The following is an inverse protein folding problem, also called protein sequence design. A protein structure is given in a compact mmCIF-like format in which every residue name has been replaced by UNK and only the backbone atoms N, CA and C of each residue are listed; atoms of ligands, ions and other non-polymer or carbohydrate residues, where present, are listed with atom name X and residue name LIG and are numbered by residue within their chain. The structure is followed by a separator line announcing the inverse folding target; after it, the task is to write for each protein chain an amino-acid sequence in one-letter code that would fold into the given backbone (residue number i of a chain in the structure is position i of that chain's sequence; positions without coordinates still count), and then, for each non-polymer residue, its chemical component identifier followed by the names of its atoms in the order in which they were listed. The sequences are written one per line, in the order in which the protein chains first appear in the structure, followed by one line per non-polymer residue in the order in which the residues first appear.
data_IF_872694406463
#
_entry.id   IF_872694406463
#
_cell.length_a   1.000
_cell.length_b   1.000
_cell.length_c   1.000
_cell.angle_alpha   90.00
_cell.angle_beta   90.00
_cell.angle_gamma   90.00
#
_symmetry.space_group_name_H-M   'P 1'
#
loop_
_entity.id
_entity.type
_entity.pdbx_description
1 polymer ?
#
# COMPACT_ATOMS: atom_id res chain seq x y z
N UNK A 1 3.72 12.67 -20.19
CA UNK A 1 4.99 11.13 -19.20
C UNK A 1 5.38 11.91 -18.09
N UNK A 2 6.23 13.08 -17.81
CA UNK A 2 7.12 13.70 -16.69
C UNK A 2 5.89 13.63 -15.45
N UNK A 3 4.62 14.67 -15.90
CA UNK A 3 3.52 14.51 -15.05
C UNK A 3 3.44 13.69 -14.54
N UNK A 4 2.84 12.78 -15.15
CA UNK A 4 2.76 10.79 -14.51
C UNK A 4 3.87 10.75 -13.40
N UNK A 5 4.87 10.56 -13.90
CA UNK A 5 5.81 10.06 -12.97
C UNK A 5 6.33 10.71 -11.44
N UNK A 6 6.20 12.35 -11.74
CA UNK A 6 5.73 13.20 -11.13
C UNK A 6 4.45 12.88 -9.67
N UNK A 7 3.56 11.90 -10.22
CA UNK A 7 2.26 11.63 -9.61
C UNK A 7 2.92 10.17 -8.85
N UNK A 8 3.24 9.37 -9.65
CA UNK A 8 3.72 8.13 -9.46
C UNK A 8 4.62 7.95 -8.07
N UNK A 9 5.62 8.54 -8.11
CA UNK A 9 6.49 9.36 -6.80
C UNK A 9 5.75 9.05 -5.40
N UNK A 10 4.54 10.19 -5.39
CA UNK A 10 3.83 10.14 -4.28
C UNK A 10 2.84 9.23 -4.31
N UNK A 11 2.06 8.04 -5.10
CA UNK A 11 2.04 7.28 -4.82
C UNK A 11 3.25 6.00 -4.26
N UNK A 12 3.66 5.94 -4.83
CA UNK A 12 5.08 5.01 -4.23
C UNK A 12 5.58 5.44 -2.90
N UNK A 13 6.12 6.56 -2.52
CA UNK A 13 5.98 7.02 -1.60
C UNK A 13 4.97 6.70 -0.04
N UNK A 14 3.69 6.93 -0.14
CA UNK A 14 2.53 6.43 0.29
C UNK A 14 2.07 4.85 0.67
N UNK A 15 2.46 3.73 -0.87
CA UNK A 15 1.94 2.73 -0.71
C UNK A 15 3.50 1.87 0.16
N UNK A 16 4.45 2.19 -0.29
CA UNK A 16 5.84 1.63 0.86
C UNK A 16 5.89 1.89 2.30
N UNK A 17 4.83 2.70 2.34
CA UNK A 17 4.81 3.09 4.10
C UNK A 17 4.21 2.02 4.46
N UNK A 18 3.85 0.91 3.79
CA UNK A 18 3.27 -0.69 4.44
C UNK A 18 4.43 -1.24 5.04
N UNK A 19 5.77 -1.13 4.84
CA UNK A 19 6.99 -1.85 5.25
C UNK A 19 7.28 -1.05 6.39
N UNK A 20 7.04 0.66 6.84
CA UNK A 20 7.49 1.51 7.14
C UNK A 20 6.47 1.88 8.51
N UNK A 21 5.91 2.81 8.38
CA UNK A 21 4.74 3.80 9.35
C UNK A 21 3.72 2.32 9.91
N UNK A 22 3.09 1.56 8.62
CA UNK A 22 2.25 0.95 9.02
C UNK A 22 2.62 -0.20 9.82
N UNK A 23 3.66 -0.90 9.71
CA UNK A 23 4.64 -2.10 10.76
C UNK A 23 4.45 -1.25 12.07
N UNK A 24 4.89 0.10 12.49
CA UNK A 24 5.18 0.18 13.54
C UNK A 24 3.56 0.78 13.98
N UNK A 25 2.54 1.27 13.62
CA UNK A 25 1.15 1.43 13.91
C UNK A 25 0.64 -0.19 14.26
N UNK A 26 1.00 -0.99 13.32
CA UNK A 26 0.29 -2.51 13.90
C UNK A 26 1.21 -2.97 15.58
N UNK A 27 2.22 -2.90 15.05
CA UNK A 27 3.38 -2.96 17.05
C UNK A 27 2.63 -2.33 17.94
N UNK A 28 2.60 -1.06 17.70
CA UNK A 28 1.96 -0.20 18.75
C UNK A 28 0.41 -0.01 19.35
N UNK A 29 -0.11 -0.70 18.48
CA UNK A 29 -1.75 -0.47 18.27
C UNK A 29 -2.60 -1.41 17.85
N UNK A 30 -1.92 -2.61 17.68
CA UNK A 30 -2.56 -4.07 16.88
C UNK A 30 -2.42 -4.58 17.76
N UNK A 31 -3.79 -5.71 18.23
CA UNK A 31 -3.64 -7.15 18.99
C UNK A 31 -2.87 -8.28 18.15
N UNK A 32 -1.57 -7.85 18.50
CA UNK A 32 -1.21 -9.13 17.50
C UNK A 32 -0.91 -10.71 18.63
N UNK A 33 -1.70 -10.43 19.62
CA UNK A 33 -1.61 -12.08 20.58
C UNK A 33 -2.45 -12.86 19.91
N UNK A 34 -3.37 -12.88 18.92
CA UNK A 34 -4.34 -13.88 17.98
C UNK A 34 -3.60 -14.02 16.84
N UNK A 35 -2.09 -13.57 16.19
CA UNK A 35 -1.34 -13.47 15.59
C UNK A 35 0.46 -14.14 16.07
N UNK A 36 -0.21 -16.07 16.02
CA UNK A 36 1.10 -16.56 16.66
C UNK A 36 1.01 -17.89 15.59
N UNK A 37 1.71 -18.12 14.68
CA UNK A 37 1.78 -18.96 14.23
C UNK A 37 2.77 -20.12 14.34
N UNK A 38 2.96 -21.12 14.94
CA UNK A 38 3.86 -22.09 14.79
C UNK A 38 3.85 -22.69 13.94
N UNK A 39 5.03 -22.94 12.96
CA UNK A 39 4.93 -23.69 12.01
C UNK A 39 6.02 -25.27 11.64
N UNK A 40 6.05 -25.13 13.30
CA UNK A 40 7.18 -26.54 13.28
C UNK A 40 8.35 -25.98 13.29
N UNK A 41 8.64 -25.40 12.31
CA UNK A 41 10.41 -25.07 11.85
C UNK A 41 10.52 -23.47 12.45
N UNK A 42 9.69 -23.10 12.13
CA UNK A 42 9.50 -21.57 12.66
C UNK A 42 8.39 -21.19 13.30
N UNK A 43 8.55 -19.84 14.28
CA UNK A 43 7.34 -19.30 14.63
C UNK A 43 7.39 -17.70 13.93
N UNK A 44 5.67 -17.48 13.34
CA UNK A 44 5.87 -16.22 13.10
C UNK A 44 4.84 -15.46 13.68
N UNK A 45 4.80 -14.11 14.11
CA UNK A 45 4.65 -13.54 15.22
C UNK A 45 5.35 -12.34 15.49
N UNK A 46 3.83 -10.93 15.05
CA UNK A 46 5.05 -9.27 15.27
C UNK A 46 4.49 -9.21 14.04
N UNK A 47 4.09 -7.37 14.20
CA UNK A 47 3.54 -6.33 13.17
C UNK A 47 4.28 -6.90 11.37
N UNK A 48 5.22 -7.70 11.49
CA UNK A 48 5.89 -7.98 9.81
C UNK A 48 5.05 -8.96 9.16
N UNK A 49 4.42 -9.53 10.02
CA UNK A 49 3.05 -10.58 9.14
C UNK A 49 2.72 -9.54 8.18
N UNK A 50 1.96 -8.76 8.87
CA UNK A 50 0.99 -7.73 7.58
C UNK A 50 1.91 -7.54 6.26
N UNK A 51 3.07 -7.19 6.05
CA UNK A 51 4.02 -7.33 4.75
C UNK A 51 3.80 -8.39 3.76
N UNK A 52 2.97 -9.85 4.52
CA UNK A 52 2.96 -10.77 3.87
C UNK A 52 1.62 -11.18 3.02
N UNK A 53 0.77 -10.40 3.72
CA UNK A 53 -0.79 -9.59 3.32
C UNK A 53 -0.89 -9.34 2.00
N UNK A 54 0.56 -8.07 1.58
CA UNK A 54 0.06 -7.52 -0.05
C UNK A 54 0.07 -8.76 -0.82
N UNK A 55 1.43 -9.46 -0.60
CA UNK A 55 1.82 -10.24 -1.68
C UNK A 55 0.73 -11.57 -1.53
N UNK A 56 0.28 -12.00 -1.08
CA UNK A 56 -1.19 -12.35 -0.64
C UNK A 56 -2.03 -12.19 -1.52
N UNK A 57 -2.55 -11.02 -1.52
CA UNK A 57 -3.65 -10.32 -2.28
C UNK A 57 -3.41 -10.09 -3.34
N UNK A 58 -2.44 -9.73 -3.86
CA UNK A 58 -1.61 -9.59 -5.37
C UNK A 58 -2.00 -10.53 -6.35
N UNK A 59 -1.68 -11.99 -5.68
CA UNK A 59 -1.90 -13.66 -6.64
C UNK A 59 -3.29 -13.34 -6.78
N UNK A 60 -3.79 -13.18 -5.82
CA UNK A 60 -5.38 -13.76 -5.54
C UNK A 60 -6.13 -12.91 -6.48
N UNK A 61 -6.02 -11.39 -6.08
CA UNK A 61 -6.94 -9.95 -6.53
C UNK A 61 -6.14 -9.81 -8.25
N UNK A 62 -5.23 -9.92 -8.93
CA UNK A 62 -4.57 -10.24 -10.26
C UNK A 62 -5.58 -10.56 -10.92
N UNK A 63 -6.34 -12.06 -11.35
CA UNK A 63 -7.13 -12.41 -12.01
C UNK A 63 -8.20 -11.83 -11.88
N UNK A 64 -8.67 -11.23 -10.95
CA UNK A 64 -10.06 -10.56 -11.11
C UNK A 64 -10.04 -9.17 -11.05
N UNK A 65 -9.13 -8.59 -11.16
CA UNK A 65 -9.23 -7.05 -12.15
C UNK A 65 -8.55 -7.09 -13.49
N UNK A 66 -7.85 -8.16 -13.42
CA UNK A 66 -7.64 -8.58 -15.28
C UNK A 66 -9.09 -8.69 -15.56
N UNK A 67 -9.84 -9.81 -14.75
CA UNK A 67 -11.27 -9.84 -16.04
C UNK A 67 -11.75 -8.90 -15.59
N UNK A 68 -11.71 -8.15 -14.74
CA UNK A 68 -13.04 -6.77 -14.64
C UNK A 68 -12.30 -6.06 -16.17
N UNK A 69 -10.69 -5.55 -16.05
CA UNK A 69 -10.61 -4.51 -17.08
C UNK A 69 -11.08 -5.43 -18.64
N UNK A 70 -11.01 -6.54 -18.83
CA UNK A 70 -10.87 -7.37 -19.48
C UNK A 70 -12.91 -7.44 -20.36
N UNK A 71 -13.62 -7.22 -19.32
CA UNK A 71 -15.07 -6.96 -19.39
C UNK A 71 -15.52 -5.60 -19.69
N UNK A 72 -14.35 -4.80 -19.05
CA UNK A 72 -15.07 -3.43 -19.79
C UNK A 72 -14.45 -2.99 -20.74
N UNK A 73 -13.33 -3.59 -21.30
CA UNK A 73 -12.91 -3.41 -23.18
C UNK A 73 -14.15 -4.23 -23.81
N UNK A 74 -14.73 -5.19 -23.19
CA UNK A 74 -15.69 -5.95 -24.63
C UNK A 74 -16.86 -4.93 -24.20
N UNK A 75 -16.96 -4.12 -24.09
CA UNK A 75 -18.03 -3.00 -23.62
C UNK A 75 -17.63 -1.82 -24.35
N UNK A 76 -16.52 -1.56 -24.86
CA UNK A 76 -15.86 -0.39 -25.27
C UNK A 76 -16.25 1.20 -23.94
N UNK A 77 -15.74 0.72 -22.82
CA UNK A 77 -16.14 1.18 -21.03
C UNK A 77 -14.66 1.21 -20.43
N UNK A 78 -13.22 0.64 -21.24
CA UNK A 78 -12.60 0.53 -20.59
C UNK A 78 -11.86 1.85 -20.43
N UNK A 79 -11.33 2.20 -18.75
CA UNK A 79 -10.67 3.55 -18.66
C UNK A 79 -9.30 3.66 -19.54
N UNK A 80 -9.53 5.15 -19.95
CA UNK A 80 -8.20 4.94 -19.98
C UNK A 80 -6.79 4.74 -19.03
N UNK A 81 -5.36 4.82 -19.47
CA UNK A 81 -4.13 4.22 -18.36
C UNK A 81 -4.24 5.50 -17.81
N UNK A 82 -4.01 6.12 -17.99
CA UNK A 82 -4.18 7.72 -17.28
C UNK A 82 -5.23 7.95 -15.72
N UNK A 83 -6.16 7.50 -16.43
CA UNK A 83 -7.51 6.86 -15.55
C UNK A 83 -7.33 6.07 -14.69
N UNK A 84 -7.26 5.36 -14.94
CA UNK A 84 -6.51 3.93 -13.98
C UNK A 84 -5.82 4.13 -13.22
N UNK A 85 -4.84 4.96 -13.35
CA UNK A 85 -3.70 5.19 -12.74
C UNK A 85 -4.34 6.19 -11.73
N UNK A 86 -5.13 7.37 -12.05
CA UNK A 86 -5.78 8.11 -10.92
C UNK A 86 -7.03 7.41 -10.28
N UNK A 87 -8.00 6.30 -11.08
CA UNK A 87 -8.45 5.60 -9.75
C UNK A 87 -7.77 5.13 -8.93
N UNK A 88 -6.52 4.14 -9.11
CA UNK A 88 -5.83 3.83 -8.33
C UNK A 88 -5.27 4.52 -7.22
N UNK A 89 -4.91 5.81 -7.58
CA UNK A 89 -3.95 6.50 -6.20
C UNK A 89 -5.31 7.37 -5.26
N UNK A 90 -6.84 7.61 -6.21
CA UNK A 90 -7.96 7.41 -5.19
C UNK A 90 -8.35 6.67 -3.91
N UNK A 91 -8.47 5.36 -4.68
CA UNK A 91 -8.20 4.12 -4.02
C UNK A 91 -7.29 3.77 -2.51
N UNK A 92 -6.04 4.52 -3.23
CA UNK A 92 -4.81 4.63 -2.33
C UNK A 92 -5.23 5.74 -1.08
N UNK A 93 -5.67 6.85 -1.44
CA UNK A 93 -6.36 7.86 -0.60
C UNK A 93 -6.89 7.45 0.40
N UNK A 94 -7.99 6.83 -0.17
CA UNK A 94 -8.84 6.00 0.77
C UNK A 94 -8.59 5.03 1.96
N UNK A 95 -7.52 4.57 1.64
CA UNK A 95 -7.49 3.55 2.29
C UNK A 95 -6.34 4.06 3.58
N UNK A 96 -6.04 5.32 3.59
CA UNK A 96 -5.23 6.21 4.35
C UNK A 96 -6.55 6.81 5.40
N UNK A 97 -7.42 7.36 4.48
CA UNK A 97 -8.67 7.55 5.12
C UNK A 97 -9.46 6.67 6.24
N UNK A 98 -9.14 5.36 5.54
CA UNK A 98 -9.75 4.51 6.62
C UNK A 98 -9.14 3.93 7.83
N UNK A 99 -7.76 4.13 7.34
CA UNK A 99 -6.98 4.07 8.84
C UNK A 99 -7.09 5.47 9.73
N UNK A 100 -6.87 6.47 9.06
CA UNK A 100 -7.20 7.89 10.20
C UNK A 100 -8.70 7.60 10.95
N UNK A 101 -9.58 7.48 10.43
CA UNK A 101 -10.95 7.38 10.83
C UNK A 101 -10.42 6.24 12.16
N UNK A 102 -10.24 5.02 11.98
CA UNK A 102 -9.63 4.43 13.24
C UNK A 102 -8.50 4.81 14.34
N UNK A 103 -7.58 5.68 13.71
CA UNK A 103 -6.42 6.16 14.66
C UNK A 103 -7.03 7.12 15.29
N UNK A 104 -8.79 7.99 15.20
CA UNK A 104 -8.66 9.19 15.88
C UNK A 104 -9.37 8.53 17.10
N UNK A 105 -9.54 6.95 17.21
CA UNK A 105 -10.11 6.32 18.69
C UNK A 105 -8.81 6.21 19.76
N UNK A 106 -7.91 6.53 18.71
CA UNK A 106 -6.40 5.75 19.72
C UNK A 106 -5.68 7.02 20.17
N UNK A 107 -5.30 6.74 21.32
CA UNK A 107 -4.14 8.02 22.24
C UNK A 107 -3.08 7.88 21.35
N UNK A 108 -2.42 9.48 21.38
CA UNK A 108 -0.90 9.58 21.03
C UNK A 108 -0.14 8.46 21.15
N UNK A 109 0.61 8.65 20.69
CA UNK A 109 2.44 7.91 20.57
C UNK A 109 3.00 8.15 22.04
N UNK A 110 2.97 9.17 22.47
CA UNK A 110 3.46 9.69 23.17
C UNK A 110 2.69 9.63 24.68
N UNK A 111 1.86 9.17 24.70
CA UNK A 111 0.75 8.84 25.88
C UNK A 111 1.02 7.24 26.52
N UNK A 112 1.27 6.18 25.34
CA UNK A 112 1.49 4.71 25.32
C UNK A 112 2.70 4.64 26.44
N UNK A 113 3.51 5.48 26.09
CA UNK A 113 4.43 5.29 27.21
C UNK A 113 4.50 5.87 29.02
N UNK A 114 3.30 6.06 28.49
CA UNK A 114 2.70 6.58 30.70
C UNK A 114 1.69 5.46 30.76
N UNK A 115 1.06 4.53 29.81
CA UNK A 115 0.33 3.77 29.92
C UNK A 115 0.80 2.63 30.62
N UNK A 116 -0.01 1.56 31.33
CA UNK A 116 0.29 0.47 32.15
C UNK A 116 0.34 -0.81 30.71
N UNK A 117 0.79 -1.79 30.87
CA UNK A 117 0.66 -2.85 29.72
C UNK A 117 -0.72 -3.49 29.80
N UNK A 118 -1.70 -3.21 30.61
CA UNK A 118 -3.11 -3.36 30.97
C UNK A 118 -4.00 -2.64 30.23
N UNK A 119 -3.13 -1.19 30.03
CA UNK A 119 -4.52 -0.18 29.33
C UNK A 119 -3.85 -0.26 28.03
N UNK A 120 -2.62 -0.66 27.49
CA UNK A 120 -2.22 -0.62 26.29
C UNK A 120 -3.17 -2.21 25.48
N UNK A 121 -3.17 -2.96 26.17
CA UNK A 121 -3.80 -4.22 25.48
C UNK A 121 -5.78 -3.51 25.46
N UNK A 122 -5.93 -2.92 26.70
CA UNK A 122 -7.51 -2.32 26.41
C UNK A 122 -7.56 -1.55 25.21
N UNK A 123 -7.01 -0.89 24.35
CA UNK A 123 -7.21 0.01 23.55
C UNK A 123 -6.93 -0.66 22.28
N UNK A 124 -6.00 -2.03 22.05
CA UNK A 124 -5.40 -2.31 20.94
C UNK A 124 -6.67 -2.90 20.15
N UNK A 125 -6.63 -2.12 19.04
CA UNK A 125 -6.88 -2.57 17.45
C UNK A 125 -7.42 -4.31 17.27
N UNK A 126 -8.32 -4.74 16.26
CA UNK A 126 -8.15 -5.87 15.58
C UNK A 126 -7.44 -5.76 14.46
N UNK A 127 -6.48 -6.98 14.40
CA UNK A 127 -5.64 -7.37 13.07
C UNK A 127 -6.21 -7.09 11.76
N UNK A 128 -7.92 -7.52 11.45
CA UNK A 128 -8.76 -6.94 10.97
C UNK A 128 -8.93 -5.87 10.03
N UNK A 129 -8.56 -4.93 10.88
CA UNK A 129 -7.77 -3.48 10.23
C UNK A 129 -7.11 -3.47 9.11
N UNK A 130 -5.87 -3.90 9.86
CA UNK A 130 -4.74 -4.17 8.99
C UNK A 130 -5.15 -4.92 7.22
N UNK A 131 -5.49 -5.98 7.71
CA UNK A 131 -5.75 -7.03 6.40
C UNK A 131 -6.90 -5.58 5.35
N UNK A 132 -7.72 -5.40 6.19
CA UNK A 132 -8.86 -4.36 5.19
C UNK A 132 -8.08 -3.28 4.58
N UNK A 133 -7.01 -2.56 5.35
CA UNK A 133 -6.22 -1.69 5.25
C UNK A 133 -5.20 -2.18 3.48
N UNK A 134 -4.37 -3.45 3.93
CA UNK A 134 -3.43 -3.69 2.67
C UNK A 134 -4.35 -4.53 1.91
N UNK A 135 -5.84 -4.42 2.06
CA UNK A 135 -6.72 -5.31 0.73
C UNK A 135 -6.93 -4.14 -0.08
N UNK A 136 -7.43 -2.71 0.13
CA UNK A 136 -7.74 -1.36 -0.13
C UNK A 136 -6.28 -1.15 -0.74
N UNK A 137 -4.90 -1.10 -0.58
CA UNK A 137 -4.06 -0.94 -0.33
C UNK A 137 -3.57 -1.71 -2.46
N UNK A 138 -3.89 -3.15 -1.65
CA UNK A 138 -3.58 -3.90 -2.92
C UNK A 138 -4.40 -3.73 -4.09
N UNK A 139 -5.49 -3.33 -4.27
CA UNK A 139 -6.48 -2.70 -5.16
C UNK A 139 -5.90 -2.08 -5.80
N UNK A 140 -5.25 -0.47 -4.98
CA UNK A 140 -4.92 0.56 -5.97
C UNK A 140 -3.73 0.14 -6.47
N UNK A 141 -2.68 -0.49 -5.91
CA UNK A 141 -1.53 -1.33 -6.58
C UNK A 141 -1.52 -1.78 -8.05
N UNK A 142 -2.58 -2.62 -7.94
CA UNK A 142 -3.15 -2.99 -9.51
C UNK A 142 -3.65 -2.69 -10.54
N UNK A 143 -4.23 -1.05 -10.13
CA UNK A 143 -4.72 -0.57 -11.22
C UNK A 143 -3.12 0.52 -11.50
N UNK A 144 -2.26 0.47 -10.79
CA UNK A 144 -1.04 1.15 -11.04
C UNK A 144 0.18 0.34 -11.78
N UNK A 145 0.56 -0.31 -10.83
CA UNK A 145 1.95 -1.30 -11.29
C UNK A 145 1.84 -2.15 -13.28
N UNK A 146 1.16 -2.90 -12.59
CA UNK A 146 1.26 -3.85 -14.22
C UNK A 146 0.91 -2.81 -15.19
N UNK A 147 0.52 -1.30 -15.11
CA UNK A 147 -0.26 -0.63 -16.31
C UNK A 147 1.17 0.35 -16.52
N UNK A 148 1.56 0.77 -15.62
CA UNK A 148 2.06 1.89 -15.96
C UNK A 148 3.78 1.65 -16.28
N UNK A 149 4.52 0.32 -16.15
CA UNK A 149 5.36 0.19 -17.69
C UNK A 149 4.93 0.14 -19.06
N UNK A 150 3.68 -0.78 -18.95
CA UNK A 150 2.89 -0.83 -20.04
C UNK A 150 2.79 0.51 -20.94
N UNK A 151 2.13 1.59 -20.18
CA UNK A 151 1.72 2.45 -20.63
C UNK A 151 2.84 3.06 -21.00
N UNK A 152 4.09 3.35 -20.81
CA UNK A 152 5.57 4.15 -20.81
C UNK A 152 5.64 4.00 -21.79
N UNK A 153 5.97 2.33 -21.97
CA UNK A 153 6.16 1.70 -23.41
C UNK A 153 5.57 2.07 -24.90
N UNK A 154 3.89 2.44 -24.55
CA UNK A 154 3.11 3.06 -25.43
C UNK A 154 3.53 4.38 -25.91
N UNK A 155 3.51 5.03 -25.34
CA UNK A 155 3.44 6.59 -25.19
C UNK A 155 4.85 7.01 -25.58
N UNK A 156 5.44 6.65 -24.77
CA UNK A 156 7.39 6.77 -25.27
C UNK A 156 7.90 6.74 -26.72
N UNK A 157 8.28 7.59 -27.61
CA UNK A 157 9.20 7.45 -28.36
C UNK A 157 9.91 5.88 -29.09
N UNK A 158 9.93 5.26 -29.63
CA UNK A 158 10.51 4.27 -30.12
C UNK A 158 11.74 4.03 -29.33
N UNK A 159 12.99 4.90 -29.65
CA UNK A 159 14.31 5.77 -29.40
C UNK A 159 14.61 5.51 -27.77
N UNK A 160 13.42 6.30 -27.15
CA UNK A 160 13.45 6.88 -25.80
C UNK A 160 13.05 5.26 -24.87
N UNK A 161 12.57 4.62 -25.45
CA UNK A 161 11.46 3.40 -24.72
C UNK A 161 12.28 2.88 -23.59
N UNK A 162 13.36 2.06 -23.84
CA UNK A 162 14.51 2.43 -22.53
C UNK A 162 14.82 2.94 -21.17
N UNK A 163 14.52 4.35 -22.32
CA UNK A 163 14.90 5.45 -20.83
C UNK A 163 14.09 5.52 -20.04
N UNK A 164 12.51 5.63 -21.13
CA UNK A 164 11.14 6.57 -20.22
C UNK A 164 11.11 4.90 -19.40
N UNK A 165 11.45 3.70 -19.26
CA UNK A 165 11.30 2.85 -18.55
C UNK A 165 12.12 2.96 -17.24
N UNK A 166 13.10 3.38 -17.60
CA UNK A 166 14.44 3.73 -16.78
C UNK A 166 14.01 4.82 -15.58
N UNK A 167 12.91 5.85 -16.42
CA UNK A 167 12.45 6.89 -15.63
C UNK A 167 11.55 6.76 -14.79
N UNK A 168 10.62 5.74 -15.07
CA UNK A 168 9.56 4.79 -14.31
C UNK A 168 10.19 4.38 -13.10
N UNK A 169 11.39 3.51 -13.28
CA UNK A 169 11.72 2.88 -11.91
C UNK A 169 12.41 4.01 -11.00
N UNK A 170 13.18 4.81 -12.04
CA UNK A 170 14.06 5.84 -10.62
C UNK A 170 12.55 6.97 -10.14
N UNK A 171 11.40 7.03 -10.44
CA UNK A 171 10.16 7.54 -9.94
C UNK A 171 9.90 6.46 -8.67
N UNK A 172 9.92 5.21 -9.01
CA UNK A 172 9.70 4.64 -7.62
C UNK A 172 10.81 3.98 -6.61
N UNK A 173 11.94 4.87 -7.30
CA UNK A 173 13.44 4.63 -6.27
C UNK A 173 13.38 5.94 -5.00
N UNK A 174 13.10 7.36 -6.31
CA UNK A 174 12.38 8.32 -5.20
C UNK A 174 11.74 7.94 -4.50
N UNK A 175 10.77 7.57 -4.60
CA UNK A 175 9.57 7.43 -3.64
C UNK A 175 9.80 6.46 -2.59
N UNK A 176 10.38 5.71 -2.54
CA UNK A 176 10.95 4.81 -1.79
C UNK A 176 12.13 5.59 -0.61
N UNK A 177 12.88 6.58 -1.84
CA UNK A 177 14.06 7.20 -0.65
C UNK A 177 13.52 8.09 0.23
N UNK A 178 11.76 8.57 -0.12
CA UNK A 178 11.13 9.57 1.14
C UNK A 178 10.54 8.45 1.96
N UNK A 179 10.33 7.72 2.22
CA UNK A 179 9.87 7.26 3.15
C UNK A 179 10.24 7.33 4.65
N UNK A 180 11.62 8.06 4.72
CA UNK A 180 11.58 8.06 6.19
C UNK A 180 10.67 9.71 6.89
N UNK A 181 10.30 10.36 5.94
CA UNK A 181 9.35 11.26 6.14
C UNK A 181 8.12 10.84 6.89
N UNK A 182 7.40 10.12 6.49
CA UNK A 182 6.36 8.69 7.03
C UNK A 182 7.00 8.70 8.72
N UNK A 183 8.55 7.88 8.90
CA UNK A 183 8.80 7.89 9.79
C UNK A 183 8.82 9.04 11.09
N UNK A 184 9.85 10.42 10.43
CA UNK A 184 9.76 11.40 10.86
C UNK A 184 7.85 12.21 11.41
N UNK A 185 7.09 11.91 10.44
CA UNK A 185 5.84 12.38 10.98
C UNK A 185 5.06 11.23 11.99
N UNK A 186 5.72 9.88 12.22
CA UNK A 186 5.12 9.29 12.95
C UNK A 186 5.59 9.03 15.03
N UNK A 187 6.67 9.57 14.52
CA UNK A 187 7.23 9.71 16.02
C UNK A 187 6.41 11.02 17.06
#
# INVERSE_FOLDING_TARGET
LFAVFGVVIFFWLSFHQNGYSLTYFARDYVDLSVIDIDLGFTRIKGAEIFQCVNPFFVVFLTPFIMWLFGALKKKDKEPSTPMKIAIGMGIAALAYVFLMIFSFTLPAKDALSTMSAAEINAIRVTPWIMIGLYFILTVAELFISPLGLSFVSKVAPPHLQGLMQGCWLAATAVGNSLLFVGGILYT
#
